data_IF_700881188951
#
_entry.id   IF_700881188951
#
_cell.length_a   1.000
_cell.length_b   1.000
_cell.length_c   1.000
_cell.angle_alpha   90.00
_cell.angle_beta   90.00
_cell.angle_gamma   90.00
#
_symmetry.space_group_name_H-M   'P 1'
#
loop_
_entity.id
_entity.type
_entity.pdbx_description
1 polymer ?
#
# COMPACT_ATOMS: atom_id res chain seq x y z
N UNK A 1 37.77 48.76 -36.62
CA UNK A 1 36.62 47.39 -36.05
C UNK A 1 36.45 47.41 -34.66
N UNK A 2 35.16 47.34 -34.60
CA UNK A 2 34.47 47.18 -33.42
C UNK A 2 34.23 45.99 -33.39
N UNK A 3 34.44 44.65 -32.51
CA UNK A 3 34.33 43.45 -32.21
C UNK A 3 33.45 43.67 -30.92
N UNK A 4 31.77 42.73 -31.73
CA UNK A 4 30.84 42.92 -30.64
C UNK A 4 30.46 41.69 -30.17
N UNK A 5 31.09 41.31 -28.52
CA UNK A 5 31.29 40.06 -27.80
C UNK A 5 29.66 40.14 -27.38
N UNK A 6 29.29 38.59 -28.54
CA UNK A 6 28.24 38.70 -28.19
C UNK A 6 28.06 37.52 -26.76
N UNK A 7 28.06 38.11 -26.02
CA UNK A 7 27.57 37.25 -24.38
C UNK A 7 26.31 36.21 -24.72
N UNK A 8 26.34 35.10 -24.82
CA UNK A 8 25.32 34.07 -24.55
C UNK A 8 25.31 33.28 -23.45
N UNK A 9 24.29 34.12 -22.61
CA UNK A 9 23.86 33.43 -21.21
C UNK A 9 22.99 32.22 -21.52
N UNK A 10 23.75 31.05 -21.22
CA UNK A 10 23.04 30.30 -20.90
C UNK A 10 22.42 29.66 -20.08
N UNK A 11 21.18 29.83 -19.83
CA UNK A 11 20.50 29.79 -18.70
C UNK A 11 19.86 28.22 -18.16
N UNK A 12 20.84 27.60 -17.80
CA UNK A 12 20.44 26.24 -17.45
C UNK A 12 19.17 26.11 -16.75
N UNK A 13 18.22 25.93 -16.83
CA UNK A 13 16.95 25.60 -16.05
C UNK A 13 16.54 24.21 -15.55
N UNK A 14 16.74 24.04 -14.26
CA UNK A 14 17.01 22.82 -13.01
C UNK A 14 15.55 22.41 -13.41
N UNK A 15 15.45 21.40 -13.83
CA UNK A 15 13.93 20.75 -14.17
C UNK A 15 14.13 19.96 -12.67
N UNK A 16 13.59 20.66 -11.97
CA UNK A 16 13.08 19.82 -10.78
C UNK A 16 12.21 18.56 -10.26
N UNK A 17 12.25 17.72 -11.13
CA UNK A 17 11.53 16.77 -11.28
C UNK A 17 10.74 16.39 -10.19
N UNK A 18 9.11 16.54 -9.20
CA UNK A 18 9.24 16.21 -8.40
C UNK A 18 9.27 14.36 -8.00
N UNK A 19 10.03 13.80 -7.17
CA UNK A 19 10.05 12.77 -7.08
C UNK A 19 8.71 11.90 -6.46
N UNK A 20 8.30 11.10 -7.48
CA UNK A 20 7.22 10.63 -7.14
C UNK A 20 7.37 9.62 -5.75
N UNK A 21 6.47 9.33 -4.97
CA UNK A 21 6.55 8.37 -4.03
C UNK A 21 6.14 7.32 -4.63
N UNK A 22 6.86 6.05 -3.61
CA UNK A 22 6.71 4.28 -4.32
C UNK A 22 5.51 4.14 -4.67
N UNK A 23 4.51 4.16 -3.57
CA UNK A 23 3.39 4.20 -3.62
C UNK A 23 2.62 4.85 -4.87
N UNK A 24 2.42 5.95 -5.42
CA UNK A 24 1.77 6.59 -6.15
C UNK A 24 1.34 6.03 -7.46
N UNK A 25 1.88 4.85 -7.84
CA UNK A 25 0.56 3.76 -9.27
C UNK A 25 0.09 2.97 -8.37
N UNK A 26 -0.01 2.43 -7.16
CA UNK A 26 -0.24 1.43 -6.48
C UNK A 26 -1.57 2.13 -5.57
N UNK A 27 -1.37 2.65 -4.39
CA UNK A 27 -1.77 3.64 -3.45
C UNK A 27 -3.32 4.62 -4.13
N UNK A 28 -4.15 4.66 -4.91
CA UNK A 28 -4.95 5.12 -5.05
C UNK A 28 -6.33 3.93 -5.57
N UNK A 29 -6.27 2.78 -4.85
CA UNK A 29 -7.28 2.05 -4.83
C UNK A 29 -7.08 1.32 -4.58
N UNK A 30 -8.74 0.51 -3.98
CA UNK A 30 -9.16 -0.93 -3.34
C UNK A 30 -8.40 -1.72 -3.09
N UNK A 31 -8.10 -2.95 -2.47
CA UNK A 31 -6.81 -3.96 -2.56
C UNK A 31 -7.66 -4.96 -1.63
N UNK A 32 -8.47 -5.96 -2.39
CA UNK A 32 -9.10 -7.26 -1.80
C UNK A 32 -8.02 -8.14 -1.47
N UNK A 33 -8.25 -8.71 -0.20
CA UNK A 33 -7.37 -9.68 0.47
C UNK A 33 -7.47 -11.13 -0.63
N UNK A 34 -6.73 -11.70 -1.51
CA UNK A 34 -7.66 -12.93 -2.21
C UNK A 34 -6.00 -14.11 -2.35
N UNK A 35 -5.62 -13.99 -0.65
CA UNK A 35 -4.93 -15.01 -0.43
C UNK A 35 -3.97 -14.73 0.71
N UNK A 36 -4.44 -15.40 1.86
CA UNK A 36 -3.08 -14.91 3.28
C UNK A 36 -2.58 -16.59 3.43
N UNK A 37 -1.06 -16.35 3.55
CA UNK A 37 -0.19 -17.30 4.01
C UNK A 37 -0.38 -18.33 3.17
N UNK A 38 -0.65 -18.30 1.60
CA UNK A 38 -0.71 -19.16 0.82
C UNK A 38 -2.01 -20.06 0.97
N UNK A 39 -3.17 -19.36 1.48
CA UNK A 39 -3.64 -19.71 1.68
C UNK A 39 -5.29 -19.01 0.80
N UNK A 40 -6.00 -19.24 0.07
CA UNK A 40 -7.02 -18.59 -1.05
C UNK A 40 -8.13 -18.06 0.42
N UNK A 41 -7.88 -16.94 0.18
CA UNK A 41 -9.34 -16.35 0.67
C UNK A 41 -10.38 -16.13 -0.29
N UNK A 42 -11.82 -16.58 0.39
CA UNK A 42 -12.89 -16.65 0.04
C UNK A 42 -14.03 -15.31 -0.11
N UNK A 43 -14.29 -14.94 -1.25
CA UNK A 43 -14.72 -13.49 -1.57
C UNK A 43 -16.57 -13.64 -1.95
N UNK A 44 -16.51 -13.02 -0.81
CA UNK A 44 -18.23 -12.63 -1.13
C UNK A 44 -19.07 -11.45 -2.19
N UNK A 45 -17.78 -10.73 -2.47
CA UNK A 45 -18.03 -9.65 -3.74
C UNK A 45 -17.99 -8.23 -2.83
N UNK A 46 -18.67 -8.68 -1.71
CA UNK A 46 -19.40 -7.37 -0.39
C UNK A 46 -18.36 -6.57 0.50
N UNK A 47 -19.02 -5.94 1.26
CA UNK A 47 -17.76 -4.77 1.48
C UNK A 47 -16.91 -5.27 3.09
N UNK A 48 -17.92 -6.83 3.29
CA UNK A 48 -16.71 -7.52 4.79
C UNK A 48 -16.03 -8.30 3.82
N UNK A 49 -15.72 -8.24 3.00
CA UNK A 49 -14.61 -9.29 1.91
C UNK A 49 -13.10 -8.11 2.94
N UNK A 50 -12.36 -9.11 3.16
CA UNK A 50 -10.89 -8.79 3.53
C UNK A 50 -10.69 -7.28 2.78
N UNK A 51 -10.20 -6.39 3.00
CA UNK A 51 -9.31 -5.40 1.88
C UNK A 51 -8.59 -3.96 3.00
N UNK A 52 -8.27 -3.35 1.99
CA UNK A 52 -7.26 -2.00 2.67
C UNK A 52 -7.55 -1.24 1.11
N UNK A 53 -7.56 -0.03 1.66
CA UNK A 53 -7.37 1.59 0.99
C UNK A 53 -6.29 2.13 1.61
N UNK A 54 -5.46 2.52 0.54
CA UNK A 54 -4.36 3.56 0.77
C UNK A 54 -4.43 4.83 0.52
N UNK A 55 -4.02 6.15 1.47
CA UNK A 55 -4.36 7.70 1.54
C UNK A 55 -3.06 7.99 1.13
N UNK A 56 -2.45 7.79 -0.11
CA UNK A 56 -1.19 7.83 -0.18
C UNK A 56 -0.47 9.41 0.48
N UNK A 57 -1.55 10.69 0.25
CA UNK A 57 -1.09 11.91 0.59
C UNK A 57 -0.77 11.83 2.13
N UNK A 58 -1.92 11.19 2.80
CA UNK A 58 -1.80 11.61 4.38
C UNK A 58 -0.56 10.16 4.92
N UNK A 59 -0.19 8.99 4.09
CA UNK A 59 0.20 7.92 4.53
C UNK A 59 -0.76 7.55 5.61
N UNK A 60 -2.24 7.26 5.49
CA UNK A 60 -3.50 6.52 6.25
C UNK A 60 -3.49 5.46 5.66
N UNK A 61 -4.02 4.14 6.05
CA UNK A 61 -4.58 3.39 5.77
C UNK A 61 -5.86 2.97 6.07
N UNK A 62 -7.13 2.91 5.48
CA UNK A 62 -8.44 1.98 6.01
C UNK A 62 -9.28 1.12 5.29
N UNK A 63 -9.96 0.38 5.62
CA UNK A 63 -10.21 -0.99 5.34
C UNK A 63 -11.30 -1.68 6.11
N UNK A 64 -11.26 -2.77 5.75
CA UNK A 64 -12.12 -4.35 6.78
C UNK A 64 -11.38 -5.43 7.10
N UNK A 65 -11.11 -5.92 8.38
CA UNK A 65 -10.69 -7.06 8.77
C UNK A 65 -11.33 -8.67 8.13
N UNK A 66 -12.60 -8.43 7.52
CA UNK A 66 -13.59 -9.58 7.26
C UNK A 66 -14.97 -9.15 8.50
N UNK A 67 -14.39 -8.70 9.38
CA UNK A 67 -15.32 -8.31 10.24
C UNK A 67 -15.91 -6.97 10.86
N UNK A 68 -14.43 -6.26 11.67
CA UNK A 68 -13.78 -5.26 11.90
C UNK A 68 -13.64 -4.08 11.03
N UNK A 69 -14.17 -3.41 11.00
CA UNK A 69 -13.29 -1.92 10.41
C UNK A 69 -11.79 -1.62 10.84
N UNK A 70 -10.66 -1.45 9.84
CA UNK A 70 -9.22 -1.37 10.45
C UNK A 70 -8.75 -0.63 9.74
N UNK A 71 -7.76 0.57 10.82
CA UNK A 71 -7.49 1.42 10.03
C UNK A 71 -6.00 2.26 10.41
N UNK A 72 -5.09 2.47 10.01
CA UNK A 72 -3.86 2.78 10.89
C UNK A 72 -3.17 3.71 9.60
N UNK A 73 -2.03 4.19 10.15
CA UNK A 73 -0.57 4.38 9.31
C UNK A 73 0.15 3.54 8.65
N UNK A 74 0.93 4.07 7.56
CA UNK A 74 1.71 3.30 7.03
C UNK A 74 3.20 3.78 6.32
N UNK A 75 3.90 3.30 6.51
CA UNK A 75 4.98 3.93 5.69
C UNK A 75 5.89 2.92 4.55
N UNK A 76 6.44 3.88 3.71
CA UNK A 76 6.90 3.27 1.98
C UNK A 76 8.21 3.74 1.93
N UNK A 77 8.88 3.17 1.45
CA UNK A 77 10.25 3.87 1.21
C UNK A 77 11.07 2.58 0.18
N UNK A 78 11.43 3.32 -1.08
CA UNK A 78 11.17 1.95 -2.64
C UNK A 78 10.47 0.67 -2.06
N UNK A 79 11.14 -0.70 -1.87
CA UNK A 79 10.68 -1.86 -1.80
C UNK A 79 9.79 -2.13 -0.28
N UNK A 80 10.27 -1.52 0.54
CA UNK A 80 9.58 -1.41 1.86
C UNK A 80 8.71 -0.59 2.55
N UNK A 81 7.69 -1.66 2.63
CA UNK A 81 6.68 -0.45 3.45
C UNK A 81 6.47 -1.28 5.01
N UNK A 82 5.79 -0.48 5.74
CA UNK A 82 5.14 -0.99 7.48
C UNK A 82 3.94 -0.59 7.41
N UNK A 83 3.24 -1.14 8.53
CA UNK A 83 2.40 -0.71 8.79
C UNK A 83 2.13 -0.87 10.43
N UNK A 84 1.64 0.72 10.95
CA UNK A 84 2.04 0.96 12.10
C UNK A 84 0.61 1.71 12.47
N UNK A 85 0.36 1.42 14.38
CA UNK A 85 -0.88 1.59 14.98
C UNK A 85 -1.88 0.77 14.09
N UNK A 86 -2.18 -0.44 13.59
CA UNK A 86 -3.07 -0.85 12.78
C UNK A 86 -4.12 -1.05 13.91
N UNK A 87 -5.05 -0.72 14.50
CA UNK A 87 -6.02 -0.61 15.08
C UNK A 87 -7.51 -1.21 14.23
N UNK A 88 -8.58 -1.82 14.79
CA UNK A 88 -9.90 -2.30 14.83
C UNK A 88 -10.45 -1.95 15.20
N UNK A 89 -11.98 -1.76 14.89
CA UNK A 89 -13.27 -1.63 15.84
C UNK A 89 -13.67 -3.11 16.73
N UNK A 90 -14.45 -2.91 17.86
CA UNK A 90 -14.67 -4.59 18.36
C UNK A 90 -15.61 -5.25 18.21
N UNK A 91 -16.57 -5.21 17.44
CA UNK A 91 -17.22 -6.26 17.08
C UNK A 91 -17.80 -7.28 17.32
N UNK A 92 -18.34 -8.33 17.64
CA UNK A 92 -18.33 -9.67 17.88
C UNK A 92 -18.80 -10.07 16.31
N UNK A 93 -18.34 -11.13 16.26
CA UNK A 93 -18.11 -11.83 14.96
C UNK A 93 -18.37 -13.22 15.19
N UNK A 94 -18.54 -13.81 13.99
CA UNK A 94 -18.71 -16.00 14.02
C UNK A 94 -16.90 -15.76 13.88
N UNK A 95 -16.27 -14.82 12.93
CA UNK A 95 -15.00 -15.61 11.80
C UNK A 95 -13.77 -14.23 12.59
N UNK A 96 -13.56 -14.51 14.14
CA UNK A 96 -12.82 -12.86 14.60
C UNK A 96 -11.14 -13.81 14.71
N UNK A 97 -10.92 -15.08 14.29
CA UNK A 97 -9.83 -15.91 14.34
C UNK A 97 -9.15 -15.18 13.01
N UNK A 98 -9.98 -15.08 11.58
CA UNK A 98 -9.49 -14.76 10.33
C UNK A 98 -8.97 -13.21 10.61
N UNK A 99 -10.25 -12.48 10.93
CA UNK A 99 -9.65 -11.10 11.61
C UNK A 99 -8.02 -10.58 12.34
N UNK A 100 -7.98 -11.42 13.38
CA UNK A 100 -6.92 -11.58 14.31
C UNK A 100 -5.55 -12.13 13.22
N UNK A 101 -5.78 -13.14 12.80
CA UNK A 101 -4.64 -13.49 11.55
C UNK A 101 -4.40 -12.78 10.77
N UNK A 102 -5.32 -11.93 10.39
CA UNK A 102 -5.12 -10.48 9.54
C UNK A 102 -4.35 -9.58 9.55
N UNK A 103 -5.04 -9.18 10.68
CA UNK A 103 -4.20 -7.93 11.17
C UNK A 103 -2.67 -8.27 11.80
N UNK A 104 -2.86 -9.60 12.50
CA UNK A 104 -1.15 -9.70 12.87
C UNK A 104 0.07 -9.86 11.88
N UNK A 105 -0.71 -10.54 10.79
CA UNK A 105 0.27 -10.78 9.53
C UNK A 105 0.00 -9.11 8.71
N UNK A 106 -0.61 -8.17 8.72
CA UNK A 106 -0.40 -6.78 8.46
C UNK A 106 0.84 -6.13 9.16
N UNK A 107 0.80 -6.45 10.51
CA UNK A 107 1.53 -5.99 10.84
C UNK A 107 2.72 -6.54 11.05
N UNK A 108 3.23 -7.52 10.69
CA UNK A 108 4.47 -7.97 10.28
C UNK A 108 5.18 -7.86 9.04
N UNK A 109 4.35 -7.40 7.87
CA UNK A 109 4.92 -7.02 6.60
C UNK A 109 5.86 -5.98 6.92
N UNK A 110 6.66 -6.07 5.89
CA UNK A 110 8.09 -5.63 5.61
C UNK A 110 8.47 -4.86 4.15
N UNK A 111 7.98 -5.73 3.32
CA UNK A 111 8.47 -5.17 1.70
C UNK A 111 6.94 -5.46 1.31
N UNK A 112 6.81 -4.48 -0.09
CA UNK A 112 5.55 -5.42 -0.88
C UNK A 112 6.43 -5.57 -2.84
N UNK A 113 5.71 -6.10 -3.17
CA UNK A 113 5.90 -6.11 -4.88
C UNK A 113 4.46 -6.24 -5.32
N UNK A 114 4.61 -5.42 -6.41
CA UNK A 114 3.80 -5.52 -7.59
C UNK A 114 4.02 -5.72 -8.66
N UNK A 115 3.19 -7.38 -8.73
CA UNK A 115 3.10 -8.41 -9.93
C UNK A 115 2.05 -7.92 -10.85
N UNK A 116 2.24 -8.24 -12.44
CA UNK A 116 0.98 -7.54 -13.14
C UNK A 116 0.01 -6.47 -12.04
N UNK A 117 -1.29 -7.27 -11.75
CA UNK A 117 -2.47 -6.56 -11.15
C UNK A 117 -2.63 -6.93 -9.86
N UNK A 118 -1.39 -7.43 -8.74
CA UNK A 118 -1.76 -8.05 -7.49
C UNK A 118 -0.54 -7.29 -7.06
N UNK A 119 -0.69 -6.82 -5.86
CA UNK A 119 -0.08 -6.47 -4.73
C UNK A 119 0.46 -7.45 -3.70
N UNK A 120 1.65 -7.51 -3.90
CA UNK A 120 2.30 -8.57 -3.17
C UNK A 120 2.50 -7.99 -1.56
N UNK A 121 2.11 -8.20 -0.28
CA UNK A 121 2.51 -7.87 0.42
C UNK A 121 3.41 -8.75 1.67
N UNK A 122 4.87 -8.71 1.89
CA UNK A 122 5.59 -10.01 2.41
C UNK A 122 6.30 -9.62 3.97
N UNK A 123 6.91 -10.43 4.37
CA UNK A 123 7.50 -10.70 5.41
C UNK A 123 9.11 -11.26 4.81
N UNK A 124 9.97 -10.22 5.01
CA UNK A 124 11.50 -10.54 4.24
C UNK A 124 11.22 -10.98 3.09
N UNK A 125 11.29 -12.12 2.31
CA UNK A 125 11.00 -12.96 1.15
C UNK A 125 10.20 -13.72 0.44
N UNK A 126 8.99 -13.55 1.92
CA UNK A 126 8.16 -14.68 1.66
C UNK A 126 6.50 -13.82 1.77
N UNK A 127 5.88 -13.97 0.80
CA UNK A 127 4.62 -13.38 0.34
C UNK A 127 3.57 -14.10 1.48
N UNK A 128 2.85 -13.06 2.15
CA UNK A 128 2.10 -13.18 3.11
C UNK A 128 0.52 -13.22 2.70
N UNK A 129 0.32 -11.85 2.30
CA UNK A 129 -0.86 -11.32 1.62
C UNK A 129 -0.65 -11.06 0.34
N UNK A 130 -1.57 -11.77 -0.59
CA UNK A 130 -1.71 -11.39 -2.09
C UNK A 130 -2.90 -10.19 -2.06
N UNK A 131 -2.88 -9.54 -2.31
CA UNK A 131 -4.31 -8.36 -2.54
C UNK A 131 -4.09 -8.25 -3.87
N UNK A 132 -6.01 -7.62 -4.37
CA UNK A 132 -6.28 -7.45 -5.80
C UNK A 132 -6.91 -6.02 -6.20
N UNK A 133 -7.08 -5.42 -6.99
CA UNK A 133 -7.31 -4.54 -7.09
C UNK A 133 -9.58 -4.69 -7.01
N UNK A 134 -10.04 -3.92 -6.07
CA UNK A 134 -11.47 -4.65 -6.45
C UNK A 134 -11.93 -3.47 -7.90
#
# INVERSE_FOLDING_TARGET
>A
MKYLFLVVVITTAFKCSPKLSPDSGWGHQEWVVVEMKGVPVQQSGGRRDAHIAFDVATKKFSGNGGCNQVNGNYSVDKKMIKFIEVVSTKMSCNDIEFENTFLSTLSSIDHYEVRGSDLLLKKNKETRLVLRPR
#
